data_IF_855631989914
#
_entry.id   IF_855631989914
#
_cell.length_a   1.000
_cell.length_b   1.000
_cell.length_c   1.000
_cell.angle_alpha   90.00
_cell.angle_beta   90.00
_cell.angle_gamma   90.00
#
_symmetry.space_group_name_H-M   'P 1'
#
loop_
_entity.id
_entity.type
_entity.pdbx_description
1 polymer ?
#
# COMPACT_ATOMS: atom_id res chain seq x y z
N UNK A 1 4.48 -19.70 11.77
CA UNK A 1 5.82 -18.67 11.51
C UNK A 1 5.76 -17.90 12.74
N UNK A 2 7.11 -18.21 13.42
CA UNK A 2 7.45 -17.20 14.61
C UNK A 2 8.02 -15.91 14.46
N UNK A 3 7.32 -15.01 14.92
CA UNK A 3 8.12 -13.44 14.58
C UNK A 3 9.26 -13.36 15.22
N UNK A 4 10.48 -12.41 14.32
CA UNK A 4 11.79 -12.30 14.88
C UNK A 4 11.29 -11.76 16.22
N UNK A 5 12.38 -11.60 17.20
CA UNK A 5 12.57 -10.89 18.37
C UNK A 5 12.43 -8.99 17.92
N UNK A 6 11.14 -8.99 18.24
CA UNK A 6 11.41 -7.34 17.81
C UNK A 6 9.88 -7.02 18.89
N UNK A 7 10.28 -5.19 18.87
CA UNK A 7 9.11 -4.30 19.61
C UNK A 7 8.32 -3.82 18.27
N UNK A 8 7.30 -2.74 18.60
CA UNK A 8 6.71 -2.05 17.61
C UNK A 8 5.45 -3.24 16.66
N UNK A 9 4.80 -3.77 17.83
CA UNK A 9 3.66 -4.51 17.11
C UNK A 9 1.90 -3.89 16.67
N UNK A 10 1.23 -4.10 16.04
CA UNK A 10 -0.09 -3.70 15.87
C UNK A 10 -0.73 -4.82 16.04
N UNK A 11 -1.86 -3.95 16.98
CA UNK A 11 -2.98 -5.05 17.21
C UNK A 11 -4.41 -4.40 15.78
N UNK A 12 -4.52 -5.22 15.04
CA UNK A 12 -5.52 -5.00 13.71
C UNK A 12 -6.76 -5.47 14.31
N UNK A 13 -7.59 -4.78 14.23
CA UNK A 13 -9.04 -5.50 14.12
C UNK A 13 -9.53 -5.46 12.49
N UNK A 14 -10.06 -6.30 12.45
CA UNK A 14 -10.90 -6.71 10.83
C UNK A 14 -12.12 -6.12 10.89
N UNK A 15 -12.79 -5.05 11.52
CA UNK A 15 -14.14 -4.24 11.38
C UNK A 15 -15.07 -4.37 10.83
N UNK A 16 -14.54 -4.18 9.15
CA UNK A 16 -15.03 -4.22 8.10
C UNK A 16 -15.35 -4.79 6.78
N UNK A 17 -13.88 -6.16 7.29
CA UNK A 17 -13.62 -7.04 6.63
C UNK A 17 -14.05 -8.21 7.22
N UNK A 18 -15.24 -8.79 6.80
CA UNK A 18 -16.26 -10.28 7.14
C UNK A 18 -15.25 -11.26 6.64
N UNK A 19 -14.28 -11.44 5.68
CA UNK A 19 -14.10 -12.53 5.60
C UNK A 19 -13.07 -13.17 6.71
N UNK A 20 -12.44 -12.07 7.63
CA UNK A 20 -11.33 -11.51 8.30
C UNK A 20 -10.38 -12.11 8.08
N UNK A 21 -9.85 -12.00 6.55
CA UNK A 21 -8.48 -12.41 5.85
C UNK A 21 -7.92 -11.36 5.02
N UNK A 22 -8.60 -10.73 4.49
CA UNK A 22 -8.31 -9.73 3.17
C UNK A 22 -6.58 -8.86 3.69
N UNK A 23 -6.11 -8.35 4.57
CA UNK A 23 -4.60 -7.55 5.34
C UNK A 23 -3.90 -9.28 5.21
N UNK A 24 -4.13 -9.80 5.57
CA UNK A 24 -3.22 -11.19 5.82
C UNK A 24 -3.21 -11.94 4.67
N UNK A 25 -4.24 -12.16 3.93
CA UNK A 25 -4.04 -12.63 2.31
C UNK A 25 -2.99 -11.91 1.60
N UNK A 26 -3.04 -10.55 1.80
CA UNK A 26 -2.35 -10.21 0.30
C UNK A 26 -0.92 -9.84 0.99
N UNK A 27 -0.64 -10.05 2.17
CA UNK A 27 0.61 -10.07 3.23
C UNK A 27 1.32 -11.02 2.66
N UNK A 28 0.94 -12.28 3.06
CA UNK A 28 1.30 -13.56 2.38
C UNK A 28 1.71 -13.85 0.91
N UNK A 29 1.05 -13.24 0.37
CA UNK A 29 1.41 -13.05 -1.22
C UNK A 29 1.95 -12.53 -1.35
N UNK A 30 1.92 -10.89 -0.77
CA UNK A 30 3.55 -9.87 -1.18
C UNK A 30 5.13 -10.62 -0.86
N UNK A 31 4.78 -11.61 0.41
CA UNK A 31 5.93 -12.46 0.87
C UNK A 31 6.14 -13.36 -0.12
N UNK A 32 5.36 -14.01 -0.19
CA UNK A 32 5.44 -15.16 -1.94
C UNK A 32 6.07 -14.45 -2.82
N UNK A 33 5.93 -13.32 -3.41
CA UNK A 33 6.61 -13.25 -4.76
C UNK A 33 7.81 -12.44 -4.50
N UNK A 34 8.01 -12.59 -3.01
CA UNK A 34 9.66 -11.63 -2.90
C UNK A 34 9.28 -10.52 -2.00
N UNK A 35 8.45 -9.32 -2.09
CA UNK A 35 8.41 -8.21 -1.18
C UNK A 35 8.05 -8.39 -0.12
N UNK A 36 8.75 -8.24 0.83
CA UNK A 36 8.75 -7.93 2.22
C UNK A 36 7.17 -7.24 2.56
N UNK A 37 6.58 -8.14 3.29
CA UNK A 37 5.48 -7.48 3.79
C UNK A 37 4.96 -7.79 5.19
N UNK A 38 4.33 -6.92 5.94
CA UNK A 38 4.41 -7.38 7.63
C UNK A 38 3.61 -8.51 8.23
N UNK A 39 4.72 -9.03 8.76
CA UNK A 39 4.24 -10.76 9.01
C UNK A 39 3.00 -10.50 9.88
N UNK A 40 1.87 -11.93 10.24
CA UNK A 40 0.87 -11.26 10.66
C UNK A 40 0.33 -12.61 11.88
N UNK A 41 -0.47 -12.76 12.68
CA UNK A 41 -0.81 -13.89 13.36
C UNK A 41 -2.17 -13.13 13.96
N UNK A 42 -3.12 -14.19 14.10
CA UNK A 42 -4.69 -14.07 14.34
C UNK A 42 -3.95 -14.39 15.90
N UNK A 43 -4.74 -13.51 16.71
CA UNK A 43 -4.96 -13.70 18.17
C UNK A 43 -6.31 -12.84 18.46
N UNK A 44 -7.09 -13.28 19.65
CA UNK A 44 -8.07 -13.41 20.84
C UNK A 44 -7.54 -12.36 21.84
N UNK A 45 -8.30 -10.82 21.75
CA UNK A 45 -7.96 -9.91 22.38
C UNK A 45 -9.42 -9.96 23.27
N UNK A 46 -8.71 -9.72 24.79
CA UNK A 46 -9.12 -9.56 26.17
C UNK A 46 -8.37 -8.46 26.71
N UNK A 47 -9.55 -7.96 27.45
CA UNK A 47 -9.24 -6.35 27.85
C UNK A 47 -10.14 -6.10 29.49
N UNK A 48 -9.40 -6.44 30.39
CA UNK A 48 -9.68 -6.95 32.09
C UNK A 48 -10.83 -7.92 31.68
N UNK A 49 -10.56 -9.35 31.17
CA UNK A 49 -11.33 -10.19 31.43
C UNK A 49 -12.25 -10.36 30.10
N UNK A 50 -12.49 -9.05 29.32
CA UNK A 50 -13.55 -8.59 28.54
C UNK A 50 -13.00 -9.60 27.02
N UNK A 51 -13.78 -10.32 26.48
CA UNK A 51 -13.44 -10.46 25.06
C UNK A 51 -13.70 -9.62 24.15
N UNK A 52 -12.91 -9.36 23.58
CA UNK A 52 -13.27 -7.91 22.31
C UNK A 52 -12.72 -8.40 21.11
N UNK A 53 -13.09 -9.78 20.84
CA UNK A 53 -12.82 -10.23 19.70
C UNK A 53 -11.80 -10.93 18.87
N UNK A 54 -11.40 -11.03 17.97
CA UNK A 54 -10.82 -11.96 16.83
C UNK A 54 -9.71 -10.38 16.61
N UNK A 55 -8.12 -10.06 16.96
CA UNK A 55 -7.43 -9.03 16.35
C UNK A 55 -6.32 -9.98 15.07
N UNK A 56 -6.03 -9.49 14.48
CA UNK A 56 -4.50 -9.78 13.55
C UNK A 56 -3.32 -8.74 14.76
N UNK A 57 -2.33 -9.36 15.26
CA UNK A 57 -1.30 -9.12 15.60
C UNK A 57 -0.01 -9.00 14.52
N UNK A 58 0.17 -7.75 14.11
CA UNK A 58 0.89 -7.23 13.02
C UNK A 58 2.02 -6.28 13.34
N UNK A 59 3.27 -6.56 12.19
CA UNK A 59 4.55 -5.95 12.80
C UNK A 59 4.43 -4.75 12.00
N UNK A 60 4.57 -3.54 12.89
CA UNK A 60 4.67 -2.34 12.46
C UNK A 60 5.56 -2.32 11.50
N UNK A 61 5.47 -1.29 10.48
CA UNK A 61 6.57 -1.22 9.06
C UNK A 61 7.43 -0.14 9.82
N UNK A 62 8.80 -0.53 10.02
CA UNK A 62 9.53 0.09 10.40
C UNK A 62 11.25 -0.01 9.84
N UNK A 63 12.05 0.79 10.29
CA UNK A 63 13.64 0.08 10.09
C UNK A 63 13.98 -1.08 10.35
N UNK A 64 14.38 -2.51 9.84
CA UNK A 64 14.99 -3.62 10.80
C UNK A 64 15.18 -4.34 9.46
N UNK A 65 16.83 -5.10 10.46
CA UNK A 65 17.25 -6.41 9.43
C UNK A 65 16.02 -7.11 9.38
N UNK A 66 15.25 -7.44 10.18
CA UNK A 66 14.01 -8.83 9.59
C UNK A 66 12.75 -7.67 8.78
N UNK A 67 12.56 -6.55 8.90
CA UNK A 67 11.31 -6.41 8.22
C UNK A 67 11.80 -4.83 6.92
N UNK A 68 11.94 -3.53 7.02
CA UNK A 68 12.35 -2.81 5.91
C UNK A 68 14.25 -2.78 6.42
N UNK A 69 14.66 -3.80 5.69
CA UNK A 69 16.05 -3.92 5.69
C UNK A 69 16.95 -2.50 4.75
N UNK A 70 17.10 -1.49 5.47
CA UNK A 70 17.86 -0.27 5.52
C UNK A 70 19.05 0.26 6.32
N UNK A 71 19.86 1.00 5.85
CA UNK A 71 21.28 0.67 6.46
C UNK A 71 20.52 2.13 7.52
N UNK A 72 20.70 2.41 8.82
CA UNK A 72 20.65 3.20 9.67
C UNK A 72 20.87 4.29 9.57
N UNK A 73 20.09 5.35 9.50
CA UNK A 73 20.89 6.91 9.72
C UNK A 73 20.79 7.33 10.60
N UNK A 74 21.55 8.09 10.99
CA UNK A 74 22.13 9.13 11.99
C UNK A 74 21.57 10.57 11.92
N UNK A 75 21.13 11.28 12.55
CA UNK A 75 21.45 13.17 12.27
C UNK A 75 22.55 13.66 11.73
N UNK A 76 23.68 13.19 12.33
CA UNK A 76 24.33 13.65 11.69
C UNK A 76 25.15 12.95 10.16
N UNK A 77 24.23 11.71 9.77
CA UNK A 77 24.47 11.62 7.98
C UNK A 77 24.42 12.18 7.64
N UNK A 78 24.97 13.65 7.18
CA UNK A 78 24.91 14.68 6.70
C UNK A 78 25.26 15.30 5.11
N UNK A 79 26.50 14.32 4.87
CA UNK A 79 26.69 14.26 3.39
C UNK A 79 27.52 13.20 2.90
N UNK A 80 27.71 13.12 1.54
CA UNK A 80 28.48 12.12 1.13
C UNK A 80 27.46 10.82 0.44
N UNK A 81 27.91 9.86 0.40
CA UNK A 81 27.29 8.34 0.75
C UNK A 81 26.40 8.05 1.80
N UNK A 82 26.56 8.87 2.91
CA UNK A 82 25.99 8.64 4.09
C UNK A 82 24.58 9.21 4.13
N UNK A 83 24.30 10.23 3.47
CA UNK A 83 23.28 11.03 3.39
C UNK A 83 22.24 10.41 2.23
N UNK A 84 22.95 9.41 1.48
CA UNK A 84 21.32 9.19 0.04
C UNK A 84 20.89 7.80 0.73
N UNK A 85 20.52 7.80 1.80
CA UNK A 85 19.82 6.27 2.19
C UNK A 85 19.64 6.29 3.45
N UNK A 86 18.78 4.98 3.64
CA UNK A 86 18.36 4.84 4.97
C UNK A 86 16.69 5.12 4.99
N UNK A 87 16.29 5.62 4.24
CA UNK A 87 14.92 6.32 4.47
C UNK A 87 13.61 5.53 4.14
N UNK A 88 12.57 5.69 4.99
CA UNK A 88 10.82 5.18 4.76
C UNK A 88 10.30 6.46 4.91
N UNK A 89 9.40 5.95 3.48
CA UNK A 89 8.37 7.57 2.90
C UNK A 89 6.94 6.81 3.05
N UNK A 90 6.29 8.00 2.98
CA UNK A 90 4.64 7.15 2.39
C UNK A 90 4.09 8.46 1.88
N UNK A 91 3.09 8.37 1.19
CA UNK A 91 1.84 8.73 1.07
C UNK A 91 0.83 8.57 1.78
N UNK A 92 0.32 9.10 2.76
CA UNK A 92 -0.85 8.80 3.33
C UNK A 92 -1.65 10.27 4.15
N UNK A 93 -2.85 9.92 4.58
CA UNK A 93 -3.59 10.73 5.17
C UNK A 93 -2.35 11.33 6.27
N UNK A 94 -2.30 12.45 6.67
CA UNK A 94 -1.77 13.44 8.01
C UNK A 94 -2.75 13.18 9.06
N UNK A 95 -2.09 12.79 10.13
CA UNK A 95 -3.27 12.52 11.49
C UNK A 95 -2.92 14.07 12.34
N UNK A 96 -2.31 15.09 11.86
CA UNK A 96 -2.37 16.04 12.39
C UNK A 96 -1.19 15.75 13.74
N UNK A 97 -0.80 16.52 14.33
CA UNK A 97 0.08 16.62 15.72
C UNK A 97 -0.88 16.14 16.58
N UNK A 98 -1.83 14.83 17.30
CA UNK A 98 -2.45 14.40 18.23
C UNK A 98 -3.96 14.98 18.44
N UNK A 99 -4.38 15.35 16.76
CA UNK A 99 -5.73 15.20 16.93
C UNK A 99 -6.35 14.40 15.91
N UNK A 100 -6.73 13.20 16.38
CA UNK A 100 -7.93 12.32 16.18
C UNK A 100 -8.94 13.21 14.85
N UNK A 101 -8.02 13.45 13.56
CA UNK A 101 -8.99 14.54 12.45
C UNK A 101 -9.94 12.87 11.74
N UNK A 102 -10.74 13.37 12.33
CA UNK A 102 -12.12 12.61 11.55
C UNK A 102 -11.66 11.98 9.75
N UNK A 103 -12.98 12.02 9.07
CA UNK A 103 -12.16 11.19 7.51
C UNK A 103 -12.49 12.22 7.09
N UNK A 104 -12.81 13.60 7.47
CA UNK A 104 -12.38 15.01 6.53
C UNK A 104 -11.38 15.19 6.63
N UNK A 105 -11.16 16.35 5.69
CA UNK A 105 -10.05 17.21 5.00
C UNK A 105 -9.23 18.14 6.01
N UNK A 106 -9.01 18.25 7.24
CA UNK A 106 -8.12 19.21 7.53
C UNK A 106 -7.37 18.12 8.44
N UNK A 107 -6.85 17.17 7.28
CA UNK A 107 -5.63 16.86 7.37
C UNK A 107 -4.25 18.11 7.32
N UNK A 108 -3.78 18.22 8.20
CA UNK A 108 -2.95 19.37 8.13
C UNK A 108 -0.97 18.34 7.70
N UNK A 109 -0.76 18.82 6.40
CA UNK A 109 0.41 18.98 5.92
C UNK A 109 1.85 20.02 6.58
N UNK A 110 2.77 20.38 6.45
CA UNK A 110 3.60 20.55 7.28
C UNK A 110 4.77 20.24 6.52
N UNK A 111 6.06 21.14 6.68
CA UNK A 111 7.42 21.30 6.51
C UNK A 111 8.05 20.08 7.15
N UNK A 112 7.58 19.98 8.47
CA UNK A 112 8.18 19.32 9.71
C UNK A 112 7.39 17.71 9.26
N UNK A 113 6.97 17.40 8.80
CA UNK A 113 6.09 15.70 8.48
C UNK A 113 6.76 15.19 7.38
N UNK A 114 6.75 16.04 6.28
CA UNK A 114 7.52 15.82 5.11
C UNK A 114 7.09 16.92 3.95
N UNK A 115 7.10 16.40 2.59
CA UNK A 115 7.36 17.70 1.37
C UNK A 115 6.38 17.37 0.44
N UNK A 116 6.17 18.01 -0.51
CA UNK A 116 5.22 18.10 -1.25
C UNK A 116 6.08 17.42 -3.12
N UNK A 117 5.02 16.80 -3.19
CA UNK A 117 5.54 16.73 -5.21
C UNK A 117 5.37 17.82 -5.87
N UNK A 118 6.38 18.50 -7.00
CA UNK A 118 6.39 19.63 -7.79
C UNK A 118 5.47 19.98 -8.14
N UNK A 119 4.59 19.07 -8.93
CA UNK A 119 3.91 18.58 -9.64
C UNK A 119 2.10 17.87 -9.30
N UNK A 120 1.08 18.18 -10.11
CA UNK A 120 0.11 18.27 -10.14
C UNK A 120 0.08 16.16 -10.27
N UNK A 121 -0.93 16.03 -10.26
CA UNK A 121 -1.61 14.54 -10.41
C UNK A 121 -1.36 14.15 -12.48
N UNK A 122 -1.43 15.25 -12.92
CA UNK A 122 -0.60 15.27 -14.36
C UNK A 122 0.25 15.48 -14.40
N UNK A 123 1.38 15.87 -13.60
CA UNK A 123 2.42 16.42 -14.24
C UNK A 123 2.41 17.65 -14.76
N UNK A 124 1.51 18.93 -14.09
CA UNK A 124 1.48 19.70 -14.58
C UNK A 124 2.44 20.61 -13.45
N UNK A 125 3.73 21.35 -13.40
CA UNK A 125 4.12 22.05 -12.11
C UNK A 125 3.17 22.89 -11.62
N UNK A 126 3.26 22.95 -10.09
CA UNK A 126 2.07 23.65 -9.21
C UNK A 126 2.90 24.84 -9.05
N UNK A 127 2.55 26.11 -8.76
CA UNK A 127 2.95 27.26 -7.37
C UNK A 127 2.49 26.96 -6.16
N UNK A 128 3.10 26.47 -5.49
CA UNK A 128 2.79 26.21 -3.82
C UNK A 128 2.36 27.11 -3.06
N UNK A 129 1.14 26.92 -2.66
CA UNK A 129 0.64 28.18 -1.11
C UNK A 129 1.39 27.58 0.03
N UNK A 130 1.46 28.22 0.81
CA UNK A 130 1.63 27.65 1.99
C UNK A 130 1.21 26.43 2.29
N UNK A 131 1.64 25.51 3.37
CA UNK A 131 1.50 24.27 3.71
C UNK A 131 -0.30 24.79 4.97
N UNK A 132 -0.92 23.58 4.95
CA UNK A 132 -2.01 23.56 5.51
C UNK A 132 -2.68 22.69 5.22
N UNK A 133 -4.21 22.83 5.11
CA UNK A 133 -4.91 21.72 4.79
C UNK A 133 -5.04 21.34 3.11
N UNK A 134 -4.94 20.12 3.27
CA UNK A 134 -4.99 19.58 1.64
C UNK A 134 -6.03 19.63 1.16
N UNK A 135 -5.86 20.69 0.15
CA UNK A 135 -7.02 20.75 -1.06
C UNK A 135 -6.68 20.16 -2.30
N UNK A 136 -6.70 19.06 -2.05
CA UNK A 136 -6.41 17.95 -3.75
C UNK A 136 -5.29 18.14 -4.64
N UNK A 137 -5.44 17.46 -4.98
CA UNK A 137 -4.37 18.24 -6.31
C UNK A 137 -2.96 17.93 -6.34
N UNK A 138 -2.32 17.98 -4.85
CA UNK A 138 -0.79 17.56 -4.40
C UNK A 138 -0.65 16.09 -3.93
N UNK A 139 0.53 15.92 -4.05
CA UNK A 139 0.90 14.72 -3.51
C UNK A 139 2.02 15.16 -2.37
N UNK A 140 1.66 14.46 -1.01
CA UNK A 140 2.75 14.86 -0.18
C UNK A 140 3.06 13.81 0.46
N UNK A 141 4.67 13.57 0.49
CA UNK A 141 5.55 12.98 0.68
C UNK A 141 6.05 12.77 2.57
N UNK A 142 5.65 12.14 3.27
CA UNK A 142 5.87 11.77 4.69
C UNK A 142 7.24 11.27 4.92
N UNK A 143 7.91 11.49 6.14
CA UNK A 143 8.62 10.97 6.67
C UNK A 143 8.15 9.88 7.95
N UNK A 144 8.61 8.73 7.25
CA UNK A 144 8.31 7.86 8.34
C UNK A 144 9.69 6.84 9.24
N UNK A 145 10.36 7.30 8.42
CA UNK A 145 12.62 7.58 9.02
C UNK A 145 12.92 7.81 7.99
N UNK A 146 13.60 8.34 9.06
CA UNK A 146 13.46 8.67 10.38
C UNK A 146 12.43 10.02 10.14
N UNK A 147 12.07 10.00 11.73
CA UNK A 147 10.79 10.12 12.38
C UNK A 147 11.45 12.19 11.75
N UNK A 148 10.30 12.66 12.02
CA UNK A 148 10.11 14.19 11.42
C UNK A 148 10.57 14.90 12.87
N UNK A 149 11.54 13.91 13.90
CA UNK A 149 11.69 14.89 15.28
C UNK A 149 13.50 14.44 15.22
N UNK A 150 14.26 13.50 14.28
CA UNK A 150 15.30 13.14 14.22
C UNK A 150 15.75 13.36 12.70
N UNK A 151 14.78 13.78 11.58
CA UNK A 151 15.92 13.87 10.47
C UNK A 151 16.31 15.64 10.64
N UNK A 152 17.39 15.24 9.99
CA UNK A 152 18.19 16.76 9.80
C UNK A 152 17.52 17.28 8.71
N UNK A 153 17.73 18.44 8.35
CA UNK A 153 17.99 19.50 7.37
C UNK A 153 17.96 18.74 6.08
N UNK A 154 19.33 18.37 6.35
CA UNK A 154 20.01 18.57 4.99
C UNK A 154 19.66 16.79 4.57
N UNK A 155 19.00 16.43 5.52
CA UNK A 155 18.44 15.05 4.96
C UNK A 155 17.14 15.17 4.37
N UNK A 156 16.41 16.05 4.86
CA UNK A 156 14.84 16.65 4.35
C UNK A 156 15.50 17.34 3.02
N UNK A 157 16.49 18.02 2.94
CA UNK A 157 16.41 18.31 1.61
C UNK A 157 17.17 17.74 0.65
N UNK A 158 18.13 16.65 0.82
CA UNK A 158 18.64 15.82 0.43
C UNK A 158 17.39 14.71 -0.50
N UNK A 159 16.57 14.22 0.06
CA UNK A 159 15.12 13.11 0.04
C UNK A 159 14.30 14.00 -0.91
N UNK A 160 14.49 15.70 -0.62
CA UNK A 160 13.27 15.88 -1.91
C UNK A 160 13.45 16.34 -3.00
N UNK A 161 14.82 16.61 -2.80
CA UNK A 161 15.93 17.20 -4.07
C UNK A 161 15.65 15.81 -5.10
N UNK A 162 16.07 14.76 -4.61
CA UNK A 162 16.08 13.24 -4.90
C UNK A 162 14.20 13.14 -5.66
N UNK A 163 13.85 13.27 -5.29
CA UNK A 163 12.30 13.35 -5.79
C UNK A 163 11.57 14.08 -6.47
N UNK A 164 12.41 15.64 -6.60
CA UNK A 164 12.40 16.31 -7.60
C UNK A 164 13.20 16.22 -8.83
N UNK A 165 14.12 15.68 -8.75
CA UNK A 165 14.85 14.75 -10.54
C UNK A 165 14.77 13.98 -10.85
N UNK A 166 13.89 13.05 -9.91
CA UNK A 166 13.39 11.93 -10.37
C UNK A 166 11.85 12.37 -11.35
N UNK A 167 10.86 12.99 -10.38
CA UNK A 167 10.12 13.59 -11.06
C UNK A 167 10.24 14.46 -12.47
N UNK A 168 11.27 15.23 -12.61
CA UNK A 168 11.60 16.26 -13.54
C UNK A 168 12.22 14.83 -14.77
N UNK A 169 12.89 14.74 -14.11
CA UNK A 169 14.07 12.95 -15.34
C UNK A 169 12.30 11.88 -15.75
N UNK A 170 11.46 11.99 -14.79
CA UNK A 170 10.26 11.49 -15.39
C UNK A 170 9.35 11.68 -16.54
N UNK A 171 9.15 13.63 -16.03
CA UNK A 171 8.65 14.18 -17.09
C UNK A 171 9.45 14.91 -18.43
N UNK A 172 10.75 14.72 -18.26
CA UNK A 172 11.39 14.74 -19.85
C UNK A 172 11.14 14.34 -21.09
N UNK A 173 11.97 14.81 -22.16
CA UNK A 173 11.26 13.50 -23.54
C UNK A 173 12.35 12.77 -23.21
N UNK A 174 13.92 12.62 -22.50
CA UNK A 174 14.64 11.16 -22.72
C UNK A 174 14.48 10.72 -21.11
N UNK A 175 12.77 10.34 -20.90
CA UNK A 175 12.65 9.47 -19.54
C UNK A 175 12.91 8.15 -19.36
N UNK A 176 12.49 7.59 -21.16
CA UNK A 176 13.25 6.03 -20.93
C UNK A 176 14.46 6.08 -21.36
N UNK A 177 15.42 6.77 -21.04
CA UNK A 177 16.49 6.51 -21.64
C UNK A 177 16.86 5.26 -20.54
N UNK A 178 17.48 4.43 -20.36
CA UNK A 178 17.74 2.85 -19.76
C UNK A 178 19.52 3.39 -18.68
N UNK A 179 19.79 4.70 -19.14
CA UNK A 179 21.49 5.29 -18.19
C UNK A 179 20.45 6.35 -17.17
N UNK A 180 20.23 7.50 -17.71
CA UNK A 180 19.83 8.60 -17.93
C UNK A 180 18.36 9.16 -17.29
N UNK A 181 17.45 8.17 -17.88
CA UNK A 181 16.21 7.99 -17.37
C UNK A 181 15.73 7.66 -16.17
N UNK A 182 13.94 7.68 -16.35
CA UNK A 182 13.49 6.94 -14.28
C UNK A 182 14.26 6.13 -13.95
N UNK A 183 15.00 5.33 -14.73
CA UNK A 183 15.50 3.74 -14.44
C UNK A 183 16.81 4.00 -13.64
N UNK A 184 17.47 5.39 -13.43
CA UNK A 184 18.65 5.94 -12.51
C UNK A 184 17.65 6.02 -10.99
N UNK A 185 16.51 6.24 -10.69
CA UNK A 185 15.95 6.84 -9.61
C UNK A 185 15.38 5.54 -9.01
N UNK A 186 14.76 4.55 -9.54
CA UNK A 186 13.62 3.52 -9.51
C UNK A 186 14.29 2.38 -9.27
N UNK A 187 14.10 1.53 -8.35
CA UNK A 187 14.22 0.27 -8.75
C UNK A 187 12.77 -0.39 -9.33
N UNK A 188 12.56 -0.60 -10.53
CA UNK A 188 11.50 -1.06 -11.54
C UNK A 188 11.21 -2.22 -10.86
N UNK A 189 11.51 -3.30 -10.47
CA UNK A 189 10.97 -4.33 -10.40
C UNK A 189 10.11 -4.24 -8.88
N UNK A 190 10.50 -3.73 -8.47
CA UNK A 190 9.72 -3.02 -6.69
C UNK A 190 8.28 -2.29 -6.97
N UNK A 191 8.65 -1.36 -8.03
CA UNK A 191 7.60 -0.84 -8.26
C UNK A 191 6.75 -1.62 -10.05
N UNK A 192 6.98 -2.21 -10.54
CA UNK A 192 6.18 -3.46 -11.06
C UNK A 192 5.48 -4.48 -9.65
N UNK A 193 5.78 -4.41 -9.01
CA UNK A 193 5.69 -5.71 -7.80
C UNK A 193 4.69 -5.11 -7.12
N UNK A 194 4.52 -3.89 -6.63
CA UNK A 194 3.59 -3.01 -5.76
C UNK A 194 2.42 -2.80 -7.17
N UNK A 195 2.76 -2.61 -8.17
CA UNK A 195 1.59 -2.30 -8.88
C UNK A 195 0.85 -3.58 -9.28
N UNK A 196 1.04 -4.49 -9.61
CA UNK A 196 0.82 -6.02 -9.34
C UNK A 196 -0.08 -6.29 -8.21
N UNK A 197 0.26 -6.09 -7.27
CA UNK A 197 -0.32 -6.47 -5.88
C UNK A 197 -1.30 -5.58 -5.88
N UNK A 198 -1.25 -4.56 -6.20
CA UNK A 198 -2.53 -3.09 -5.59
C UNK A 198 -3.89 -3.41 -6.86
N UNK A 199 -3.25 -3.86 -7.79
CA UNK A 199 -4.04 -3.69 -9.10
C UNK A 199 -4.94 -5.31 -9.22
N UNK A 200 -3.98 -6.23 -8.39
CA UNK A 200 -4.74 -7.29 -7.84
C UNK A 200 -6.03 -7.64 -7.28
N UNK A 201 -5.28 -6.77 -5.86
CA UNK A 201 -6.28 -6.63 -4.50
C UNK A 201 -7.22 -5.43 -5.14
N UNK A 202 -7.22 -5.12 -6.07
CA UNK A 202 -8.37 -3.83 -6.41
C UNK A 202 -7.99 -2.87 -5.15
N UNK A 203 -7.68 -2.24 -4.43
CA UNK A 203 -7.12 -1.50 -3.32
C UNK A 203 -7.77 -0.17 -3.54
N UNK A 204 -8.85 0.25 -3.20
CA UNK A 204 -8.95 1.67 -3.64
C UNK A 204 -8.34 3.04 -2.88
N UNK A 205 -7.31 2.37 -2.35
CA UNK A 205 -6.69 3.22 -1.62
C UNK A 205 -4.90 3.42 -2.44
N UNK A 206 -4.50 2.66 -3.21
CA UNK A 206 -3.38 2.77 -3.95
C UNK A 206 -2.87 3.43 -4.42
N UNK A 207 -1.66 3.61 -4.48
CA UNK A 207 -1.02 4.89 -4.62
C UNK A 207 -0.93 6.39 -4.45
N UNK A 208 -2.43 6.53 -3.58
CA UNK A 208 -2.46 7.73 -3.13
C UNK A 208 -2.56 7.82 -1.38
N UNK A 209 -2.72 7.15 -0.68
CA UNK A 209 -2.64 6.49 0.29
C UNK A 209 -2.11 5.15 1.09
N UNK A 210 -2.09 4.83 2.11
CA UNK A 210 -0.92 3.46 2.66
C UNK A 210 0.02 3.41 1.60
N UNK A 211 0.43 4.29 0.88
CA UNK A 211 1.87 3.82 -0.22
C UNK A 211 2.96 4.20 0.67
N UNK A 212 3.51 3.23 1.43
CA UNK A 212 5.32 3.30 1.09
C UNK A 212 6.04 2.67 0.48
N UNK A 213 7.25 3.72 0.74
CA UNK A 213 8.37 3.77 -0.19
C UNK A 213 9.87 3.37 0.75
N UNK A 214 10.90 3.08 0.09
CA UNK A 214 12.14 3.16 0.95
C UNK A 214 13.27 3.26 0.02
N UNK A 215 14.34 3.75 0.94
CA UNK A 215 15.95 3.67 -0.35
C UNK A 215 16.67 3.69 0.57
N UNK A 216 17.84 2.65 0.53
CA UNK A 216 18.76 2.46 0.63
C UNK A 216 20.02 3.22 0.65
N UNK A 217 21.04 3.52 1.06
CA UNK A 217 22.24 4.10 0.95
C UNK A 217 22.91 3.66 -0.52
N UNK A 218 22.81 4.86 -1.27
CA UNK A 218 23.10 4.28 -2.46
C UNK A 218 22.55 3.81 -3.62
N UNK A 219 21.41 3.58 -2.94
CA UNK A 219 20.31 3.13 -3.56
C UNK A 219 19.52 2.96 -4.15
N UNK A 220 18.20 2.90 -5.17
CA UNK A 220 17.81 3.52 -5.46
C UNK A 220 15.95 3.13 -5.13
N UNK A 221 14.95 4.51 -5.18
CA UNK A 221 13.89 4.19 -4.44
C UNK A 221 13.28 2.90 -4.95
N UNK A 222 12.67 1.98 -3.86
CA UNK A 222 11.65 1.29 -4.24
C UNK A 222 10.20 1.23 -3.33
N UNK A 223 9.33 1.00 -4.00
CA UNK A 223 8.02 0.60 -3.63
C UNK A 223 7.77 -0.42 -2.81
N UNK A 224 7.09 -0.20 -1.73
CA UNK A 224 6.57 -1.01 -0.89
C UNK A 224 7.47 -0.49 0.83
N UNK A 225 7.19 -1.38 1.77
CA UNK A 225 5.80 -2.74 1.55
C UNK A 225 4.20 -2.16 1.48
N UNK A 226 3.76 -3.41 1.31
CA UNK A 226 2.19 -2.77 1.19
C UNK A 226 1.65 -2.47 2.24
N UNK A 227 0.67 -2.16 2.66
CA UNK A 227 -0.22 -1.80 3.47
C UNK A 227 -1.44 -1.45 3.37
N UNK A 228 -2.34 -1.77 4.00
CA UNK A 228 -3.98 -1.61 4.63
C UNK A 228 -4.77 -2.26 3.17
N UNK A 229 -5.20 -2.83 2.79
CA UNK A 229 -6.15 -3.94 1.89
C UNK A 229 -7.18 -4.07 2.35
N UNK A 230 -7.88 -3.72 3.83
CA UNK A 230 -9.15 -4.18 4.04
C UNK A 230 -10.23 -4.31 3.35
N UNK A 231 -10.46 -3.16 2.39
CA UNK A 231 -11.53 -2.41 1.15
C UNK A 231 -10.89 -3.09 -0.14
N UNK A 232 -9.17 -3.64 -0.08
CA UNK A 232 -9.59 -4.28 -1.54
C UNK A 232 -10.57 -5.70 -1.86
N UNK A 233 -10.14 -6.55 -2.52
CA UNK A 233 -11.03 -7.98 -3.21
C UNK A 233 -12.44 -7.38 -3.12
N UNK A 234 -12.57 -6.35 -3.50
CA UNK A 234 -14.31 -6.14 -3.96
C UNK A 234 -15.02 -5.90 -2.12
N UNK A 235 -14.34 -5.14 -1.33
CA UNK A 235 -14.74 -5.38 -0.32
C UNK A 235 -15.09 -3.37 -0.17
N UNK A 236 -15.10 -2.92 -1.18
CA UNK A 236 -15.38 -1.66 -1.43
C UNK A 236 -16.43 -1.09 -2.52
N UNK A 237 -17.04 -0.37 -2.16
CA UNK A 237 -18.79 0.08 -2.20
C UNK A 237 -18.83 1.23 -3.34
N UNK A 238 -17.93 1.72 -3.57
CA UNK A 238 -17.61 2.81 -4.48
C UNK A 238 -18.00 2.34 -5.91
N UNK A 239 -18.93 3.05 -6.97
CA UNK A 239 -19.41 2.37 -7.71
C UNK A 239 -18.43 2.17 -9.12
N UNK A 240 -17.22 2.76 -8.93
CA UNK A 240 -15.91 2.24 -10.05
C UNK A 240 -15.68 0.70 -9.34
N UNK A 241 -15.39 0.73 -8.22
CA UNK A 241 -14.64 -0.35 -8.05
C UNK A 241 -15.87 -1.86 -7.44
N UNK A 242 -16.71 -2.14 -7.47
CA UNK A 242 -17.77 -2.72 -7.16
C UNK A 242 -17.43 -3.82 -8.38
N UNK A 243 -16.99 -3.87 -9.65
CA UNK A 243 -16.67 -4.83 -10.71
C UNK A 243 -15.35 -5.16 -10.79
N UNK A 244 -14.63 -4.46 -10.04
CA UNK A 244 -13.06 -5.11 -10.51
C UNK A 244 -12.71 -5.30 -12.02
N UNK A 245 -13.33 -4.02 -12.99
CA UNK A 245 -13.18 -4.58 -14.24
C UNK A 245 -12.61 -2.75 -14.74
N UNK A 246 -11.79 -2.19 -14.07
CA UNK A 246 -10.70 -1.03 -14.33
C UNK A 246 -9.68 -1.25 -13.26
N UNK A 247 -8.69 -0.22 -13.60
CA UNK A 247 -7.19 -0.31 -14.00
C UNK A 247 -7.35 0.83 -12.31
N UNK A 248 -6.50 0.46 -11.03
CA UNK A 248 -6.63 1.53 -9.78
C UNK A 248 -6.21 2.24 -10.07
N UNK A 249 -5.00 2.74 -11.07
CA UNK A 249 -4.49 3.59 -11.50
C UNK A 249 -4.98 4.38 -12.52
N UNK A 250 -5.69 4.29 -12.42
CA UNK A 250 -7.19 5.39 -12.81
C UNK A 250 -8.39 6.06 -12.26
N UNK A 251 -7.94 5.71 -11.37
CA UNK A 251 -8.75 6.11 -10.43
C UNK A 251 -9.53 7.71 -10.03
N UNK A 252 -8.21 8.80 -10.73
CA UNK A 252 -8.44 10.26 -10.96
C UNK A 252 -9.94 10.48 -12.29
N UNK A 253 -9.65 9.31 -12.49
CA UNK A 253 -11.19 9.52 -14.11
C UNK A 253 -12.51 9.16 -13.32
N UNK A 254 -12.23 8.69 -11.88
CA UNK A 254 -13.95 8.29 -11.72
C UNK A 254 -13.81 8.95 -10.77
N UNK A 255 -12.92 9.61 -9.93
CA UNK A 255 -13.08 10.37 -8.30
C UNK A 255 -12.02 11.99 -8.57
N UNK A 256 -12.31 12.54 -9.68
CA UNK A 256 -11.21 13.79 -9.82
C UNK A 256 -11.29 14.96 -8.72
N UNK A 257 -12.33 15.16 -8.24
CA UNK A 257 -12.68 16.02 -6.83
C UNK A 257 -12.31 14.95 -5.57
N UNK A 258 -11.34 13.88 -5.27
CA UNK A 258 -11.17 13.66 -4.07
C UNK A 258 -9.89 14.43 -3.75
N UNK A 259 -9.86 14.69 -2.55
CA UNK A 259 -8.57 14.89 -1.63
C UNK A 259 -7.29 14.22 -1.87
N UNK A 260 -7.41 12.99 -2.01
CA UNK A 260 -6.07 11.99 -2.26
C UNK A 260 -6.10 11.53 -3.91
N UNK A 261 -5.30 12.25 -4.57
CA UNK A 261 -5.42 11.52 -6.51
C UNK A 261 -3.97 11.05 -6.34
N UNK A 262 -3.95 10.14 -7.36
CA UNK A 262 -3.16 9.25 -7.66
C UNK A 262 -2.26 10.05 -8.39
N UNK A 263 -1.13 10.08 -7.91
CA UNK A 263 0.48 11.01 -8.71
C UNK A 263 0.24 10.28 -10.36
N UNK A 264 1.02 11.46 -11.40
CA UNK A 264 1.29 11.09 -12.59
C UNK A 264 2.63 9.67 -12.97
N UNK A 265 2.84 9.62 -11.50
CA UNK A 265 4.26 8.44 -11.83
C UNK A 265 4.05 7.58 -12.84
N UNK A 266 2.48 6.87 -12.40
CA UNK A 266 2.37 5.52 -12.24
C UNK A 266 1.60 5.22 -14.37
N UNK A 267 1.12 6.44 -14.62
CA UNK A 267 0.57 6.76 -15.96
C UNK A 267 1.91 6.92 -16.81
N UNK A 268 3.24 7.67 -16.41
CA UNK A 268 4.25 8.16 -16.95
C UNK A 268 5.49 6.82 -17.06
N UNK A 269 5.08 6.10 -16.22
CA UNK A 269 5.61 4.83 -16.64
C UNK A 269 4.97 3.57 -17.25
N UNK A 270 4.00 3.45 -17.15
CA UNK A 270 2.91 2.72 -18.41
C UNK A 270 3.70 3.16 -19.48
N UNK A 271 3.50 4.53 -20.07
CA UNK A 271 4.02 4.97 -21.29
C UNK A 271 4.93 4.28 -21.43
N UNK A 272 6.02 4.04 -20.98
CA UNK A 272 7.15 3.27 -21.21
C UNK A 272 7.15 1.74 -21.74
N UNK A 273 6.77 1.49 -23.17
CA UNK A 273 6.86 -0.51 -23.96
C UNK A 273 8.08 -1.10 -23.12
N UNK A 274 9.08 -0.55 -22.17
CA UNK A 274 10.21 -1.00 -21.89
C UNK A 274 8.92 -1.61 -20.30
N UNK A 275 8.69 -0.63 -19.69
CA UNK A 275 8.06 -1.03 -17.98
C UNK A 275 7.08 -1.70 -18.62
N UNK A 276 6.00 -1.59 -19.21
CA UNK A 276 5.19 -2.51 -19.65
C UNK A 276 5.61 -4.07 -19.84
N UNK A 277 6.41 -4.35 -20.76
CA UNK A 277 6.83 -5.43 -21.17
C UNK A 277 7.35 -6.35 -19.97
N UNK A 278 8.33 -5.78 -19.22
CA UNK A 278 8.62 -6.02 -17.60
C UNK A 278 7.44 -6.79 -16.96
N UNK A 279 6.69 -5.62 -16.65
CA UNK A 279 5.50 -5.90 -15.76
C UNK A 279 4.22 -7.21 -16.95
N UNK A 280 4.47 -7.14 -17.79
CA UNK A 280 3.88 -8.28 -18.90
C UNK A 280 4.24 -9.78 -18.13
N UNK A 281 5.80 -9.79 -18.40
CA UNK A 281 6.81 -10.70 -18.57
C UNK A 281 6.42 -11.08 -16.83
N UNK A 282 6.65 -10.22 -15.65
CA UNK A 282 6.64 -10.14 -14.38
C UNK A 282 5.07 -11.38 -13.88
N UNK A 283 3.83 -10.45 -14.23
CA UNK A 283 3.09 -11.02 -14.38
C UNK A 283 2.64 -12.19 -14.89
N UNK A 284 3.19 -12.82 -16.05
CA UNK A 284 2.87 -13.84 -16.89
C UNK A 284 3.84 -15.19 -15.95
N UNK A 285 5.00 -14.79 -15.30
CA UNK A 285 5.79 -15.97 -14.19
C UNK A 285 5.03 -16.08 -13.09
N UNK A 286 4.80 -14.66 -12.80
CA UNK A 286 3.83 -14.99 -10.89
C UNK A 286 2.05 -16.02 -11.40
N UNK A 287 1.57 -15.62 -12.25
CA UNK A 287 0.26 -16.55 -12.92
C UNK A 287 0.49 -18.04 -12.90
N UNK A 288 2.00 -18.40 -13.53
CA UNK A 288 2.22 -19.55 -13.04
C UNK A 288 2.85 -20.26 -12.16
N UNK A 289 2.78 -19.40 -10.97
CA UNK A 289 3.52 -19.82 -9.86
C UNK A 289 2.74 -18.95 -8.39
N UNK A 290 2.95 -18.17 -7.69
CA UNK A 290 2.69 -17.45 -6.72
C UNK A 290 1.55 -17.11 -6.56
N UNK A 291 1.23 -16.51 -8.02
CA UNK A 291 -0.31 -15.53 -8.34
C UNK A 291 -1.36 -16.82 -8.85
N UNK A 292 -0.42 -17.95 -9.22
CA UNK A 292 -1.96 -19.02 -10.11
C UNK A 292 -3.19 -18.81 -9.13
N UNK A 293 -3.99 -18.87 -9.89
CA UNK A 293 -5.35 -19.50 -9.14
C UNK A 293 -5.34 -20.10 -8.26
N UNK A 294 -4.56 -21.62 -8.10
CA UNK A 294 -4.88 -22.53 -7.34
C UNK A 294 -3.76 -21.99 -5.77
N UNK A 295 -2.91 -21.24 -5.87
CA UNK A 295 -1.85 -20.89 -4.98
C UNK A 295 -2.53 -20.03 -4.31
N UNK A 296 -3.67 -19.13 -4.75
CA UNK A 296 -4.10 -17.82 -4.05
C UNK A 296 -5.20 -18.56 -3.13
N UNK A 297 -6.30 -18.96 -4.30
CA UNK A 297 -7.16 -19.99 -3.14
C UNK A 297 -6.73 -21.50 -1.91
N UNK A 298 -5.40 -21.39 -2.04
CA UNK A 298 -4.90 -23.10 -0.95
C UNK A 298 -4.38 -21.55 0.06
N UNK A 299 -3.71 -20.15 -0.18
CA UNK A 299 -3.44 -19.49 0.86
C UNK A 299 -4.86 -18.74 1.24
N UNK A 300 -5.90 -18.64 0.47
CA UNK A 300 -7.49 -18.26 1.37
C UNK A 300 -7.71 -19.22 2.03
N UNK A 301 -7.64 -20.99 2.26
CA UNK A 301 -7.93 -21.93 2.46
C UNK A 301 -7.01 -21.83 3.56
N UNK A 302 -5.73 -21.63 3.82
CA UNK A 302 -4.92 -21.99 4.59
C UNK A 302 -5.58 -20.60 5.96
N UNK A 303 -5.85 -19.92 5.65
CA UNK A 303 -6.06 -18.76 6.64
C UNK A 303 -7.49 -18.89 7.19
N UNK A 304 -8.60 -19.76 6.54
CA UNK A 304 -9.92 -19.71 6.60
C UNK A 304 -9.52 -21.26 8.07
N UNK A 305 -8.98 -21.88 7.35
CA UNK A 305 -9.06 -22.74 8.35
C UNK A 305 -7.82 -22.76 9.90
N UNK A 306 -7.39 -22.39 9.68
CA UNK A 306 -7.04 -21.61 11.08
C UNK A 306 -7.59 -20.82 11.67
N UNK A 307 -8.64 -19.77 11.28
CA UNK A 307 -9.82 -19.47 12.16
C UNK A 307 -10.65 -20.52 12.32
N UNK A 308 -11.02 -21.54 11.38
CA UNK A 308 -11.53 -22.70 11.89
C UNK A 308 -11.60 -23.61 12.78
N UNK A 309 -9.93 -24.27 13.41
CA UNK A 309 -9.65 -24.63 13.73
C UNK A 309 -9.50 -23.67 15.52
N UNK A 310 -9.55 -22.81 15.35
CA UNK A 310 -9.41 -21.88 16.63
C UNK A 310 -10.73 -21.75 17.38
N UNK A 311 -11.66 -21.81 16.84
CA UNK A 311 -12.78 -21.93 17.16
C UNK A 311 -13.28 -19.60 16.83
N UNK A 312 -12.16 -19.03 16.02
CA UNK A 312 -12.35 -17.81 16.17
C UNK A 312 -13.72 -17.53 15.07
N UNK A 313 -13.79 -18.18 14.74
CA UNK A 313 -14.94 -17.38 13.37
C UNK A 313 -16.18 -17.19 14.32
N UNK A 314 -16.43 -18.26 14.84
CA UNK A 314 -17.74 -18.34 16.22
C UNK A 314 -17.76 -17.51 17.02
N UNK A 315 -16.65 -17.33 17.76
CA UNK A 315 -16.43 -16.66 19.12
C UNK A 315 -16.43 -14.83 18.37
N UNK A 316 -15.82 -15.11 17.33
CA UNK A 316 -15.89 -13.04 16.94
C UNK A 316 -17.11 -12.61 16.63
N UNK A 317 -17.71 -13.75 15.62
CA UNK A 317 -18.92 -13.26 15.53
C UNK A 317 -20.45 -13.27 16.38
N UNK A 318 -20.12 -13.91 17.28
CA UNK A 318 -21.14 -14.50 18.33
C UNK A 318 -20.92 -12.46 19.54
N UNK A 319 -20.11 -11.89 19.54
CA UNK A 319 -19.29 -10.66 19.93
C UNK A 319 -20.05 -9.64 19.59
N UNK A 320 -19.57 -9.57 18.33
CA UNK A 320 -19.92 -8.79 16.95
C UNK A 320 -20.89 -9.40 15.92
N UNK A 321 -21.80 -8.59 16.49
CA UNK A 321 -23.21 -9.42 15.48
C UNK A 321 -23.23 -8.34 13.82
N UNK A 322 -22.69 -8.56 13.11
CA UNK A 322 -22.49 -7.46 11.88
C UNK A 322 -22.58 -8.71 10.75
N UNK A 323 -22.65 -9.87 10.87
CA UNK A 323 -23.01 -10.83 9.64
C UNK A 323 -24.44 -10.34 8.93
N UNK A 324 -24.78 -9.94 7.88
CA UNK A 324 -25.89 -9.50 7.24
C UNK A 324 -25.93 -8.16 7.71
N UNK A 325 -25.01 -7.52 8.07
CA UNK A 325 -25.42 -6.19 8.51
C UNK A 325 -24.47 -5.02 7.46
N UNK A 326 -24.78 -4.44 6.72
CA UNK A 326 -24.01 -3.61 5.87
C UNK A 326 -23.04 -2.74 6.62
N UNK A 327 -22.00 -2.91 6.74
CA UNK A 327 -21.05 -1.71 7.37
C UNK A 327 -20.46 -0.53 6.08
N UNK A 328 -19.83 0.57 6.69
CA UNK A 328 -19.31 1.51 5.78
C UNK A 328 -18.18 0.67 4.75
N UNK A 329 -18.44 1.14 3.29
CA UNK A 329 -17.57 0.39 2.36
C UNK A 329 -18.11 -0.62 2.04
N UNK A 330 -18.83 -1.38 2.41
CA UNK A 330 -19.03 -3.22 1.75
C UNK A 330 -19.90 -3.31 0.87
N UNK A 331 -19.58 -3.47 -0.31
CA UNK A 331 -19.95 -3.74 -1.24
C UNK A 331 -21.03 -5.02 -1.81
N UNK A 332 -20.15 -6.25 -0.48
CA UNK A 332 -20.74 -7.41 0.05
C UNK A 332 -21.17 -7.64 1.19
N UNK A 333 -22.68 -7.84 1.32
CA UNK A 333 -22.91 -8.56 2.89
C UNK A 333 -23.40 -9.72 3.38
N UNK A 334 -22.85 -10.72 3.10
CA UNK A 334 -22.96 -11.97 3.54
C UNK A 334 -23.65 -12.15 4.91
N UNK A 335 -24.44 -13.10 4.74
CA UNK A 335 -25.71 -13.49 6.27
C UNK A 335 -24.36 -14.35 7.11
N UNK A 336 -23.81 -14.98 6.47
CA UNK A 336 -22.94 -15.67 7.07
C UNK A 336 -21.28 -15.48 6.46
N UNK A 337 -20.63 -16.12 7.63
CA UNK A 337 -18.92 -16.17 7.10
C UNK A 337 -18.54 -17.10 6.03
N UNK A 338 -19.11 -17.86 5.70
CA UNK A 338 -18.78 -18.45 4.57
C UNK A 338 -19.34 -18.00 3.38
N UNK A 339 -20.58 -17.08 3.39
CA UNK A 339 -20.66 -16.40 2.21
C UNK A 339 -19.57 -15.23 2.06
N UNK A 340 -18.93 -14.52 2.69
CA UNK A 340 -18.27 -13.07 2.76
C UNK A 340 -16.93 -14.50 2.00
N UNK A 341 -16.80 -15.53 2.51
CA UNK A 341 -15.41 -16.08 1.78
C UNK A 341 -15.51 -16.78 0.45
N UNK A 342 -16.54 -17.22 0.04
CA UNK A 342 -16.99 -17.44 -1.12
C UNK A 342 -17.48 -16.43 -1.99
N UNK A 343 -17.73 -15.03 -1.79
CA UNK A 343 -17.42 -13.83 -2.68
C UNK A 343 -16.25 -13.82 -2.82
N UNK A 344 -14.99 -13.60 -1.68
CA UNK A 344 -13.73 -13.08 -2.17
C UNK A 344 -13.23 -14.26 -2.74
N UNK A 345 -13.36 -15.53 -2.84
CA UNK A 345 -12.78 -16.59 -3.42
C UNK A 345 -13.30 -16.30 -5.34
N UNK A 346 -14.32 -16.05 -5.40
CA UNK A 346 -15.51 -15.84 -6.68
C UNK A 346 -14.68 -14.35 -7.26
N UNK A 347 -14.64 -13.45 -6.59
CA UNK A 347 -14.21 -12.04 -6.88
C UNK A 347 -12.52 -12.42 -7.12
N UNK A 348 -11.93 -12.88 -6.64
CA UNK A 348 -10.37 -13.23 -6.65
C UNK A 348 -10.65 -13.91 -8.39
N UNK A 349 -11.02 -14.94 -8.46
CA UNK A 349 -11.46 -15.11 -10.01
C UNK A 349 -11.73 -14.70 -11.19
N UNK A 350 -12.31 -13.66 -10.71
CA UNK A 350 -13.18 -12.86 -11.64
C UNK A 350 -11.85 -11.66 -12.35
N UNK A 351 -11.35 -11.13 -10.87
CA UNK A 351 -10.32 -10.35 -11.16
C UNK A 351 -8.92 -10.87 -12.30
N UNK A 352 -8.57 -11.92 -11.55
CA UNK A 352 -7.36 -12.78 -12.47
C UNK A 352 -8.02 -12.91 -13.69
N UNK A 353 -8.96 -13.12 -14.08
CA UNK A 353 -9.14 -13.54 -15.74
C UNK A 353 -9.43 -11.92 -16.51
N UNK A 354 -9.31 -11.02 -15.61
CA UNK A 354 -10.04 -9.29 -16.06
C UNK A 354 -8.24 -9.25 -16.57
N UNK A 355 -7.74 -9.30 -15.59
CA UNK A 355 -6.06 -8.39 -15.58
C UNK A 355 -5.32 -9.25 -16.66
N UNK A 356 -5.74 -10.86 -16.82
CA UNK A 356 -4.88 -11.78 -17.62
C UNK A 356 -5.21 -10.91 -19.08
N UNK A 357 -6.47 -10.42 -19.02
CA UNK A 357 -7.14 -10.14 -20.37
C UNK A 357 -6.71 -8.44 -20.76
N UNK A 358 -6.43 -7.95 -19.53
CA UNK A 358 -6.16 -6.47 -19.79
C UNK A 358 -4.73 -6.40 -19.34
N UNK A 359 -3.90 -6.79 -18.52
CA UNK A 359 -2.59 -6.37 -18.96
C UNK A 359 -1.47 -6.71 -20.03
N UNK A 360 -1.88 -7.45 -21.26
CA UNK A 360 -1.67 -7.82 -22.72
C UNK A 360 -1.79 -6.61 -23.50
N UNK A 361 -2.90 -6.13 -22.94
CA UNK A 361 -3.21 -4.69 -23.75
C UNK A 361 -2.56 -3.00 -23.24
N UNK A 362 -1.53 -3.14 -22.05
CA UNK A 362 -0.95 -2.13 -21.64
C UNK A 362 0.20 -2.01 -22.17
#
# INVERSE_FOLDING_TARGET
MDFPKQSDFILYAPANDKALIRNTLIYDLSNQIGMYATRTKYVHLYVDGEYLGLYVLMEKIKRDKSRVNITKMASTDNSGSAITGGYILKIDKSAGDNTLVGWDADAVYTEALGFRSNYDPNGIKINFLPYGPKKSAETYIMYEYPKNDAISNDQKKYVQLYFSDFEDVLLSNNYKDPINGYQKFIDVNSFIDFLILNEFAYNPDAYRLSTFMNKERSGKLKMGPIWDFNLGFGNDDRVAFVNGSTWVFNYNNYYPSDTWLVNFWWKKLLSDPAFTDRLKSRWASLRTSSLSESSILLTIDKHINILKSSNSIDKHFDRWKILGVKLPFNNFVGKTHQEEVDFLKSWVKKRLTWMDSEIVKL
#
